data_IF_929423309644
#
_entry.id   IF_929423309644
#
_cell.length_a   1.000
_cell.length_b   1.000
_cell.length_c   1.000
_cell.angle_alpha   90.00
_cell.angle_beta   90.00
_cell.angle_gamma   90.00
#
_symmetry.space_group_name_H-M   'P 1'
#
loop_
_entity.id
_entity.type
_entity.pdbx_description
1 polymer ?
#
# COMPACT_ATOMS: atom_id res chain seq x y z
N UNK A 1 -21.14 5.92 -63.87
CA UNK A 1 -20.09 6.75 -63.49
C UNK A 1 -20.55 7.62 -62.15
N UNK A 2 -19.51 7.82 -61.21
CA UNK A 2 -19.75 9.02 -59.94
C UNK A 2 -21.04 8.79 -59.44
N UNK A 3 -20.93 9.09 -58.19
CA UNK A 3 -19.81 8.90 -56.96
C UNK A 3 -20.59 8.57 -55.34
N UNK A 4 -19.94 7.39 -54.81
CA UNK A 4 -19.17 8.47 -53.64
C UNK A 4 -20.17 8.82 -52.18
N UNK A 5 -21.30 8.11 -51.43
CA UNK A 5 -20.15 8.29 -49.70
C UNK A 5 -20.87 7.51 -49.04
N UNK A 6 -20.04 6.17 -48.63
CA UNK A 6 -20.42 5.55 -47.55
C UNK A 6 -19.64 6.21 -46.27
N UNK A 7 -20.64 6.57 -45.31
CA UNK A 7 -20.98 7.15 -43.66
C UNK A 7 -20.52 6.16 -42.73
N UNK A 8 -19.54 5.58 -42.78
CA UNK A 8 -19.39 4.45 -41.61
C UNK A 8 -19.06 5.15 -40.40
N UNK A 9 -20.12 5.51 -39.41
CA UNK A 9 -20.11 6.38 -38.17
C UNK A 9 -18.98 5.04 -37.22
N UNK A 10 -17.83 5.05 -37.23
CA UNK A 10 -16.66 4.66 -36.16
C UNK A 10 -17.15 4.89 -34.76
N UNK A 11 -18.35 4.21 -34.11
CA UNK A 11 -18.52 4.86 -32.80
C UNK A 11 -17.04 4.29 -32.12
N UNK A 12 -16.33 4.96 -32.38
CA UNK A 12 -15.57 4.76 -31.02
C UNK A 12 -15.81 4.24 -29.55
N UNK A 13 -16.14 3.21 -29.18
CA UNK A 13 -16.21 2.58 -27.99
C UNK A 13 -14.79 2.98 -27.48
N UNK A 14 -14.94 3.88 -26.56
CA UNK A 14 -14.10 4.08 -25.21
C UNK A 14 -14.56 3.46 -24.51
N UNK A 15 -14.10 1.99 -24.26
CA UNK A 15 -14.13 1.44 -23.38
C UNK A 15 -13.34 2.11 -22.16
N UNK A 16 -13.91 2.65 -21.48
CA UNK A 16 -13.18 2.99 -20.05
C UNK A 16 -12.82 2.12 -19.28
N UNK A 17 -11.63 1.58 -19.23
CA UNK A 17 -11.12 0.54 -18.58
C UNK A 17 -11.07 1.36 -17.29
N UNK A 18 -12.52 1.61 -16.64
CA UNK A 18 -12.65 1.83 -15.20
C UNK A 18 -12.22 0.80 -14.65
N UNK A 19 -11.29 0.25 -14.71
CA UNK A 19 -10.20 -0.76 -13.64
C UNK A 19 -8.94 0.27 -12.78
N UNK A 20 -8.97 0.58 -12.73
CA UNK A 20 -8.10 1.57 -11.57
C UNK A 20 -7.76 2.22 -10.11
N UNK A 21 -9.55 2.17 -9.51
CA UNK A 21 -10.11 2.70 -8.84
C UNK A 21 -9.97 1.84 -7.90
N UNK A 22 -9.15 1.03 -7.54
CA UNK A 22 -8.75 1.30 -6.07
C UNK A 22 -7.84 2.15 -5.17
N UNK A 23 -9.09 2.50 -4.24
CA UNK A 23 -9.36 3.78 -3.91
C UNK A 23 -7.34 3.97 -3.14
N UNK A 24 -6.63 5.45 -3.88
CA UNK A 24 -5.88 6.03 -3.54
C UNK A 24 -6.13 6.62 -2.25
N UNK A 25 -6.25 6.42 -1.09
CA UNK A 25 -6.34 7.29 0.37
C UNK A 25 -5.98 8.03 0.41
N UNK A 26 -6.32 9.49 0.61
CA UNK A 26 -5.76 10.43 0.41
C UNK A 26 -4.42 10.81 1.66
N UNK A 27 -3.73 11.86 0.99
CA UNK A 27 -2.75 11.93 1.75
C UNK A 27 -3.03 12.18 2.92
N UNK A 28 -4.22 12.85 3.19
CA UNK A 28 -4.87 13.50 4.77
C UNK A 28 -5.35 12.18 5.44
N UNK A 29 -6.14 11.32 4.84
CA UNK A 29 -6.63 9.99 5.27
C UNK A 29 -5.48 9.15 5.76
N UNK A 30 -4.18 8.88 5.29
CA UNK A 30 -3.17 8.51 5.53
C UNK A 30 -2.58 8.47 6.48
N UNK A 31 -2.05 10.39 6.71
CA UNK A 31 -1.56 10.66 7.98
C UNK A 31 -2.41 10.92 9.73
N UNK A 32 -4.27 10.59 9.23
CA UNK A 32 -4.36 10.69 10.41
C UNK A 32 -4.26 9.80 11.24
N UNK A 33 -3.61 8.61 10.64
CA UNK A 33 -2.85 7.38 11.02
C UNK A 33 -1.77 7.38 12.39
N UNK A 34 -0.88 8.14 11.84
CA UNK A 34 0.80 9.00 12.16
C UNK A 34 0.20 9.12 13.78
N UNK A 35 1.05 8.96 14.72
CA UNK A 35 0.92 9.97 15.80
C UNK A 35 0.88 11.25 16.17
N UNK A 36 0.21 11.41 17.21
CA UNK A 36 -0.40 12.79 17.25
C UNK A 36 0.42 13.93 17.01
N UNK A 37 1.40 14.04 18.19
CA UNK A 37 2.84 14.82 17.67
C UNK A 37 3.86 14.56 16.62
N UNK A 38 3.69 13.88 15.94
CA UNK A 38 4.94 13.67 14.37
C UNK A 38 3.62 13.65 13.33
N UNK A 39 2.30 13.68 13.35
CA UNK A 39 1.41 13.59 12.66
C UNK A 39 2.34 14.76 11.23
N UNK A 40 2.32 16.09 11.56
CA UNK A 40 2.60 17.09 10.75
C UNK A 40 3.44 16.71 9.79
N UNK A 41 4.70 16.32 11.00
CA UNK A 41 6.01 16.30 10.04
C UNK A 41 6.43 14.81 9.85
N UNK A 42 5.48 13.82 9.39
CA UNK A 42 5.33 12.80 9.12
C UNK A 42 5.57 12.29 7.76
N UNK A 43 6.59 11.38 7.20
CA UNK A 43 6.69 11.42 5.60
C UNK A 43 5.35 10.15 5.28
N UNK A 44 4.77 10.59 3.96
CA UNK A 44 3.91 9.75 3.12
C UNK A 44 4.79 9.07 2.07
N UNK A 45 4.61 7.63 1.74
CA UNK A 45 4.92 7.04 1.15
C UNK A 45 3.94 6.23 0.38
N UNK A 46 4.21 6.28 -0.98
CA UNK A 46 3.39 4.64 -2.16
C UNK A 46 4.32 3.54 -2.46
N UNK A 47 4.06 2.16 -2.07
CA UNK A 47 4.55 1.37 -2.54
C UNK A 47 4.36 1.13 -3.72
N UNK A 48 5.15 0.59 -4.55
CA UNK A 48 4.96 -0.01 -5.61
C UNK A 48 5.10 -1.15 -6.11
N UNK A 49 4.84 -2.08 -7.02
CA UNK A 49 4.74 -3.60 -6.93
C UNK A 49 5.98 -4.76 -6.96
N UNK A 50 7.30 -3.65 -7.42
CA UNK A 50 8.52 -4.43 -7.09
C UNK A 50 9.11 -4.04 -5.79
N UNK A 51 8.08 -3.76 -4.64
CA UNK A 51 8.46 -3.24 -2.97
C UNK A 51 9.65 -1.95 -3.20
N UNK A 52 9.35 -1.50 -4.55
CA UNK A 52 10.27 0.00 -4.00
C UNK A 52 9.25 1.13 -3.42
N UNK A 53 9.60 2.34 -3.09
CA UNK A 53 8.78 3.01 -2.58
C UNK A 53 8.61 4.89 -3.61
N UNK A 54 7.39 5.19 -3.78
CA UNK A 54 7.38 6.73 -3.82
C UNK A 54 7.62 7.37 -2.93
N UNK A 55 8.35 8.76 -2.93
CA UNK A 55 7.63 9.63 -1.50
C UNK A 55 6.76 10.77 -2.16
N UNK A 56 5.60 10.32 -1.66
CA UNK A 56 4.22 11.58 -2.12
C UNK A 56 4.18 12.99 -1.21
N UNK A 57 4.83 13.06 0.43
CA UNK A 57 5.53 14.14 1.21
C UNK A 57 6.25 13.57 1.54
N UNK A 58 7.25 14.68 1.82
CA UNK A 58 8.75 14.84 2.54
C UNK A 58 8.23 14.77 3.41
N UNK A 59 8.99 13.98 4.76
CA UNK A 59 8.90 13.74 6.48
C UNK A 59 10.07 15.38 6.96
N UNK A 60 9.79 15.56 8.48
CA UNK A 60 10.95 16.16 8.78
C UNK A 60 11.36 15.74 10.15
N UNK A 61 10.52 14.32 10.51
CA UNK A 61 10.95 13.48 11.51
C UNK A 61 10.88 11.88 11.03
N UNK A 62 11.20 11.29 11.72
CA UNK A 62 11.52 9.66 11.45
C UNK A 62 9.79 8.47 11.00
N UNK A 63 8.90 9.51 11.18
CA UNK A 63 8.08 8.87 10.94
C UNK A 63 7.43 8.75 9.15
N UNK A 64 7.28 7.55 9.01
CA UNK A 64 6.40 7.44 7.67
C UNK A 64 5.41 6.72 7.74
N UNK A 65 4.42 7.08 6.35
CA UNK A 65 3.02 6.65 6.51
C UNK A 65 2.78 6.01 5.00
N UNK A 66 2.55 5.15 5.22
CA UNK A 66 1.32 4.46 4.05
C UNK A 66 0.24 3.23 3.94
N UNK A 67 -0.48 3.38 2.61
CA UNK A 67 -1.55 2.21 2.43
C UNK A 67 -0.88 1.55 2.40
N UNK A 68 -1.87 0.19 2.47
CA UNK A 68 -1.41 -1.03 2.90
C UNK A 68 -2.92 -1.54 2.01
N UNK A 69 -4.48 -1.10 1.51
CA UNK A 69 -5.30 -1.45 1.03
C UNK A 69 -4.93 -2.06 -0.17
N UNK A 70 -3.66 -2.02 -0.99
CA UNK A 70 -3.15 -3.31 -1.93
C UNK A 70 -2.56 -4.48 -2.02
N UNK A 71 -2.37 -5.01 -0.02
CA UNK A 71 -2.06 -5.91 -0.20
C UNK A 71 -3.03 -7.17 0.16
N UNK A 72 -2.83 -8.26 0.53
CA UNK A 72 -4.09 -9.48 0.38
C UNK A 72 -4.48 -9.50 1.31
N UNK A 73 -5.69 -9.98 1.54
CA UNK A 73 -6.80 -9.75 2.75
C UNK A 73 -6.56 -8.54 3.40
N UNK A 74 -6.55 -7.35 3.32
CA UNK A 74 -6.58 -6.04 3.45
C UNK A 74 -8.36 -5.19 3.23
N UNK A 75 -8.46 -4.46 4.19
CA UNK A 75 -10.20 -3.54 4.21
C UNK A 75 -9.46 -2.51 3.09
N UNK A 76 -10.40 -1.72 2.49
CA UNK A 76 -10.03 -0.78 1.33
C UNK A 76 -9.20 0.23 2.42
N UNK A 77 -9.99 0.48 3.40
CA UNK A 77 -8.68 1.47 4.24
C UNK A 77 -8.10 0.58 5.28
N UNK A 78 -6.31 0.70 4.82
CA UNK A 78 -5.74 0.13 5.66
C UNK A 78 -4.38 0.72 5.70
N UNK A 79 -4.00 1.64 6.72
CA UNK A 79 -2.86 2.16 7.03
C UNK A 79 -1.63 1.85 7.99
N UNK A 80 -0.61 2.00 7.34
CA UNK A 80 0.15 1.82 8.77
C UNK A 80 1.75 3.26 8.30
N UNK A 81 2.04 3.28 9.79
CA UNK A 81 2.90 4.19 9.89
C UNK A 81 4.01 3.86 11.06
N UNK A 82 5.01 3.89 10.63
CA UNK A 82 6.33 3.30 11.56
C UNK A 82 7.66 4.45 11.15
N UNK A 83 8.78 4.07 11.81
CA UNK A 83 9.78 4.56 11.59
C UNK A 83 10.70 4.48 9.85
N UNK A 84 11.03 5.46 9.52
CA UNK A 84 11.74 5.10 7.96
C UNK A 84 12.88 4.32 8.58
N UNK A 85 13.37 4.20 9.17
CA UNK A 85 14.30 2.54 9.40
C UNK A 85 14.26 1.42 8.92
N UNK A 86 12.47 1.62 9.24
CA UNK A 86 11.51 -0.07 8.96
C UNK A 86 11.36 -0.11 7.79
N UNK A 87 11.53 0.60 6.70
CA UNK A 87 10.94 0.33 5.32
C UNK A 87 11.58 -0.89 4.73
N UNK A 88 12.75 -1.41 4.67
CA UNK A 88 13.64 -2.26 4.57
C UNK A 88 12.43 -4.25 4.82
N UNK A 89 12.55 -3.80 6.35
CA UNK A 89 11.55 -4.87 7.18
C UNK A 89 10.24 -4.73 6.34
N UNK A 90 9.49 -3.45 6.49
CA UNK A 90 8.52 -3.54 5.51
C UNK A 90 8.17 -4.36 4.04
N UNK A 91 9.23 -4.05 3.08
CA UNK A 91 9.45 -4.25 1.87
C UNK A 91 9.31 -5.78 2.00
N UNK A 92 10.42 -6.60 2.49
CA UNK A 92 9.98 -7.92 3.07
C UNK A 92 9.04 -8.36 3.85
N UNK A 93 8.40 -7.81 4.23
CA UNK A 93 6.73 -8.40 4.64
C UNK A 93 6.34 -8.54 3.29
N UNK A 94 5.82 -7.15 2.74
CA UNK A 94 5.04 -7.24 1.66
C UNK A 94 5.02 -8.09 0.10
N UNK A 95 6.57 -8.51 0.19
CA UNK A 95 7.25 -9.77 -0.43
C UNK A 95 6.81 -11.00 -0.19
N UNK A 96 7.06 -11.20 1.37
CA UNK A 96 6.40 -12.53 1.63
C UNK A 96 5.08 -12.55 1.36
N UNK A 97 4.30 -11.70 1.91
CA UNK A 97 2.38 -11.38 1.44
C UNK A 97 2.19 -12.19 -0.32
N UNK A 98 2.65 -11.17 -0.92
CA UNK A 98 2.90 -11.16 -2.27
C UNK A 98 3.06 -12.55 -2.92
N UNK A 99 3.95 -13.18 -2.34
CA UNK A 99 4.47 -14.57 -2.57
C UNK A 99 4.02 -16.12 -2.63
N UNK A 100 2.68 -15.74 -1.50
CA UNK A 100 2.09 -16.75 -0.43
C UNK A 100 0.44 -16.15 -0.72
N UNK A 101 0.14 -17.42 -1.20
CA UNK A 101 -1.57 -17.68 -0.97
C UNK A 101 -2.28 -17.25 -0.11
N UNK A 102 -2.06 -17.47 1.44
CA UNK A 102 -2.78 -17.21 2.76
C UNK A 102 -1.35 -17.17 3.96
N UNK A 103 -2.16 -16.57 5.28
CA UNK A 103 -1.40 -16.22 6.39
C UNK A 103 -0.83 -17.56 6.74
N UNK A 104 -1.04 -18.23 6.85
CA UNK A 104 -0.33 -19.20 7.13
C UNK A 104 1.05 -20.01 6.54
N UNK A 105 1.23 -19.56 4.77
CA UNK A 105 1.95 -19.60 4.32
C UNK A 105 2.97 -18.23 4.20
N UNK A 106 2.90 -17.61 4.49
CA UNK A 106 3.24 -16.21 5.26
C UNK A 106 3.86 -16.27 6.02
N UNK A 107 3.53 -17.08 7.27
CA UNK A 107 3.86 -17.10 8.78
C UNK A 107 5.28 -18.47 8.44
N UNK A 108 5.11 -19.06 7.39
CA UNK A 108 6.23 -20.27 7.73
C UNK A 108 7.13 -19.80 6.63
N UNK A 109 7.07 -18.54 5.87
CA UNK A 109 7.92 -18.02 5.51
C UNK A 109 8.87 -16.72 6.04
N UNK A 110 8.30 -16.74 6.78
CA UNK A 110 8.56 -15.60 7.76
C UNK A 110 10.06 -16.35 9.00
N UNK A 111 8.91 -17.53 9.34
CA UNK A 111 9.77 -18.27 10.52
C UNK A 111 11.04 -18.90 9.64
N UNK A 112 10.92 -19.18 8.44
CA UNK A 112 12.01 -20.02 7.70
C UNK A 112 12.84 -18.43 7.18
N UNK A 113 12.74 -17.51 7.26
CA UNK A 113 13.43 -16.14 7.13
C UNK A 113 14.25 -15.98 8.48
N UNK A 114 13.65 -15.98 9.80
CA UNK A 114 13.63 -16.27 10.72
C UNK A 114 15.52 -17.15 11.25
N UNK A 115 14.59 -18.56 11.38
CA UNK A 115 15.82 -19.64 11.04
C UNK A 115 17.02 -19.76 10.63
N UNK A 116 16.69 -18.75 9.28
CA UNK A 116 17.95 -18.98 8.44
C UNK A 116 19.43 -17.33 8.16
N UNK A 117 18.40 -16.86 9.58
CA UNK A 117 19.24 -15.41 9.37
C UNK A 117 18.91 -14.18 8.46
N UNK A 118 17.85 -14.47 7.50
CA UNK A 118 17.87 -13.77 6.27
C UNK A 118 16.65 -12.77 6.57
N UNK A 119 16.15 -12.65 7.98
CA UNK A 119 14.86 -11.48 8.33
C UNK A 119 15.46 -10.36 8.77
N UNK A 120 14.95 -9.37 7.76
CA UNK A 120 15.40 -8.10 8.28
C UNK A 120 15.19 -7.69 9.42
N UNK A 121 15.45 -7.27 10.67
CA UNK A 121 15.54 -6.53 11.95
C UNK A 121 14.62 -5.71 12.04
N UNK A 122 13.39 -5.34 12.04
CA UNK A 122 12.92 -3.75 12.83
C UNK A 122 13.91 -3.01 13.76
N UNK A 123 13.70 -1.87 13.29
CA UNK A 123 14.17 -0.65 14.52
C UNK A 123 13.88 -0.89 15.75
N UNK A 124 14.73 -1.18 16.88
CA UNK A 124 14.36 -1.35 18.39
C UNK A 124 13.52 -0.07 19.16
N UNK A 125 12.16 -0.06 19.20
CA UNK A 125 11.75 1.24 20.25
C UNK A 125 11.28 2.26 19.15
N UNK A 126 11.40 1.56 17.75
CA UNK A 126 10.03 2.07 16.38
C UNK A 126 8.58 2.13 17.05
N UNK A 127 8.09 3.23 16.65
CA UNK A 127 6.59 2.54 16.66
C UNK A 127 6.18 1.66 15.22
N UNK A 128 5.06 0.80 16.10
CA UNK A 128 3.90 0.24 14.29
C UNK A 128 2.72 0.69 14.82
N UNK A 129 2.48 1.42 13.82
CA UNK A 129 1.08 2.11 14.19
C UNK A 129 0.31 1.38 13.14
N UNK A 130 -1.05 0.82 13.53
CA UNK A 130 -1.81 0.80 12.47
C UNK A 130 -3.21 1.22 12.44
N UNK A 131 -4.04 1.13 11.45
CA UNK A 131 -5.41 1.79 11.03
C UNK A 131 -6.13 1.30 10.00
N UNK A 132 -6.87 0.37 10.57
CA UNK A 132 -7.65 -0.81 9.57
C UNK A 132 -9.14 -0.51 9.95
N UNK A 133 -10.14 0.31 9.03
CA UNK A 133 -11.23 -0.13 9.22
C UNK A 133 -12.42 -1.05 8.57
N UNK A 134 -12.62 -1.99 10.09
CA UNK A 134 -12.81 -3.63 9.53
C UNK A 134 -14.51 -3.60 9.47
N UNK A 135 -14.99 -2.78 9.26
CA UNK A 135 -16.66 -2.71 8.67
C UNK A 135 -17.43 -2.91 9.88
N UNK A 136 -17.67 -3.00 10.89
CA UNK A 136 -18.26 -3.61 11.50
C UNK A 136 -19.47 -2.39 12.32
N UNK A 137 -20.22 -2.02 11.20
CA UNK A 137 -21.82 -1.61 10.89
C UNK A 137 -23.16 -2.71 11.39
N UNK A 138 -22.47 -2.73 12.26
CA UNK A 138 -24.10 -3.65 12.76
C UNK A 138 -24.21 -3.15 14.08
N UNK A 139 -24.61 -1.84 14.60
CA UNK A 139 -25.00 -1.49 16.40
C UNK A 139 -26.93 -0.95 16.06
#
# INVERSE_FOLDING_TARGET
>A
MKSIILVVVSLLTVTTNVSAQIAELSLESVLATAPGRARADAAVIKWNDDYTYETLKEGTNAIVCYSRSDERDRPAFAVQCTSMANLARVAQNRRFRAETGNTQEERAMVAAAEANGTRVAPEYGSPWVFDEWSGSAER
#
